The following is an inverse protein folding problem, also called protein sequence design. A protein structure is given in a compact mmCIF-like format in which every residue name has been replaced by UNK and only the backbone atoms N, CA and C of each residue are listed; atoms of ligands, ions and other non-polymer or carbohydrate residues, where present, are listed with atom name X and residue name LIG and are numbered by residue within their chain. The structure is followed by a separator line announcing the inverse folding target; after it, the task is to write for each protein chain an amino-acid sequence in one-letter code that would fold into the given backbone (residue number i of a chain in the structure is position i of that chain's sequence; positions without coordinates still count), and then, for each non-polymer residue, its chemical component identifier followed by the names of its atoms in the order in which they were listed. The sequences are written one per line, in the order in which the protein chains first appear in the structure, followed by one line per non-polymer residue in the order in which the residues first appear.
data_IF_802040207415
#
_entry.id   IF_802040207415
#
_cell.length_a   1.000
_cell.length_b   1.000
_cell.length_c   1.000
_cell.angle_alpha   90.00
_cell.angle_beta   90.00
_cell.angle_gamma   90.00
#
_symmetry.space_group_name_H-M   'P 1'
#
loop_
_entity.id
_entity.type
_entity.pdbx_description
1 polymer ?
#
# COMPACT_ATOMS: atom_id res chain seq x y z
N UNK A 1 -29.60 18.23 8.74
CA UNK A 1 -30.04 17.64 9.48
C UNK A 1 -28.43 17.86 10.49
N UNK A 2 -27.98 18.73 11.10
CA UNK A 2 -27.15 18.98 11.65
C UNK A 2 -26.26 18.28 12.34
N UNK A 3 -25.52 17.56 12.02
CA UNK A 3 -24.25 16.76 12.90
C UNK A 3 -23.87 17.26 14.08
N UNK A 4 -23.89 16.88 15.30
CA UNK A 4 -23.20 17.26 16.26
C UNK A 4 -21.93 16.94 16.40
N UNK A 5 -21.36 17.25 17.42
CA UNK A 5 -19.96 16.97 17.57
C UNK A 5 -19.79 15.37 18.27
N UNK A 6 -20.70 14.88 19.38
CA UNK A 6 -21.39 14.55 19.96
C UNK A 6 -21.50 13.02 19.31
N UNK A 7 -22.32 13.41 17.39
CA UNK A 7 -22.99 12.50 17.23
C UNK A 7 -21.16 12.03 16.26
N UNK A 8 -20.19 11.96 16.36
CA UNK A 8 -18.79 11.66 16.21
C UNK A 8 -18.16 10.59 16.68
N UNK A 9 -17.55 9.72 15.65
CA UNK A 9 -17.03 8.80 16.15
C UNK A 9 -15.64 8.94 17.22
N UNK A 10 -15.22 8.17 18.39
CA UNK A 10 -13.79 9.24 19.49
C UNK A 10 -12.41 9.22 18.20
N UNK A 11 -12.60 8.66 17.19
CA UNK A 11 -11.48 9.05 16.19
C UNK A 11 -11.62 10.07 15.37
N UNK A 12 -12.87 10.22 15.03
CA UNK A 12 -13.46 11.03 14.09
C UNK A 12 -13.24 12.62 15.67
N UNK A 13 -12.93 12.33 16.79
CA UNK A 13 -13.36 13.38 17.45
C UNK A 13 -11.85 13.76 17.86
N UNK A 14 -11.25 12.93 17.75
CA UNK A 14 -9.34 13.20 17.56
C UNK A 14 -8.68 13.74 16.47
N UNK A 15 -9.03 13.57 15.56
CA UNK A 15 -8.59 14.21 14.30
C UNK A 15 -9.21 15.37 14.22
N UNK A 16 -10.68 15.98 14.43
CA UNK A 16 -10.84 17.04 14.26
C UNK A 16 -9.98 18.17 15.51
N UNK A 17 -10.26 17.58 16.82
CA UNK A 17 -9.13 18.33 17.82
C UNK A 17 -8.46 18.36 17.34
N UNK A 18 -6.78 17.59 16.90
CA UNK A 18 -5.73 17.54 16.52
C UNK A 18 -5.99 18.93 15.44
N UNK A 19 -6.70 18.89 14.39
CA UNK A 19 -6.43 20.22 13.17
C UNK A 19 -6.85 21.18 13.89
N UNK A 20 -8.03 21.40 14.72
CA UNK A 20 -8.07 22.33 15.70
C UNK A 20 -7.09 23.00 16.11
N UNK A 21 -6.03 22.05 16.60
CA UNK A 21 -4.90 21.98 17.77
C UNK A 21 -4.05 23.07 16.74
N UNK A 22 -4.24 22.26 15.75
CA UNK A 22 -2.93 22.67 14.71
C UNK A 22 -3.00 24.03 13.94
N UNK A 23 -4.40 23.83 13.43
CA UNK A 23 -4.88 25.62 13.02
C UNK A 23 -4.59 26.44 13.91
N UNK A 24 -5.30 26.60 15.09
CA UNK A 24 -5.45 27.62 16.12
C UNK A 24 -3.82 27.83 16.64
N UNK A 25 -3.14 27.10 16.20
CA UNK A 25 -1.87 27.79 16.36
C UNK A 25 -1.28 28.08 15.73
N UNK A 26 -1.67 28.15 14.33
CA UNK A 26 -0.63 29.14 13.22
C UNK A 26 0.80 28.72 12.77
N UNK A 27 0.90 27.54 13.20
CA UNK A 27 2.55 26.99 13.42
C UNK A 27 2.91 27.31 11.46
N UNK A 28 4.23 28.24 11.61
CA UNK A 28 4.40 28.29 10.03
C UNK A 28 6.48 28.83 10.40
N UNK A 29 6.92 27.92 9.68
CA UNK A 29 8.20 28.08 9.71
C UNK A 29 8.65 26.87 11.18
N UNK A 30 7.84 25.97 11.11
CA UNK A 30 8.41 24.88 12.37
C UNK A 30 8.31 23.75 12.04
N UNK A 31 9.06 23.15 12.95
CA UNK A 31 9.56 21.47 12.66
C UNK A 31 8.10 21.34 13.83
N UNK A 32 7.02 19.96 13.46
CA UNK A 32 6.24 19.17 14.30
C UNK A 32 6.47 18.04 14.04
N UNK A 33 6.45 16.86 15.12
CA UNK A 33 7.02 16.48 15.64
C UNK A 33 5.23 15.27 16.10
N UNK A 34 5.38 14.00 15.64
CA UNK A 34 3.72 13.51 15.58
C UNK A 34 4.10 12.07 16.06
N UNK A 35 3.65 11.23 17.00
CA UNK A 35 3.56 10.16 17.38
C UNK A 35 2.23 9.64 17.61
N UNK A 36 1.88 8.28 16.58
CA UNK A 36 1.30 7.56 16.54
C UNK A 36 -0.36 8.66 15.88
N UNK A 37 -0.26 8.83 15.26
CA UNK A 37 -1.56 9.76 14.42
C UNK A 37 -2.62 8.86 14.04
N UNK A 38 -2.38 7.79 13.94
CA UNK A 38 -3.37 6.56 14.04
C UNK A 38 -4.08 5.76 14.67
N UNK A 39 -3.65 6.72 15.97
CA UNK A 39 -4.13 5.90 17.57
C UNK A 39 -5.75 6.00 17.46
N UNK A 40 -6.70 5.38 17.42
CA UNK A 40 -7.91 4.70 17.47
C UNK A 40 -8.55 5.16 16.12
N UNK A 41 -8.26 5.23 14.96
CA UNK A 41 -8.41 5.68 13.66
C UNK A 41 -8.63 4.12 12.96
N UNK A 42 -9.90 4.43 12.03
CA UNK A 42 -9.61 3.30 10.71
C UNK A 42 -8.86 3.67 9.59
N UNK A 43 -8.66 2.64 8.76
CA UNK A 43 -7.69 2.91 7.95
C UNK A 43 -8.06 4.07 6.92
N UNK A 44 -9.35 4.19 6.59
CA UNK A 44 -10.30 5.52 5.86
C UNK A 44 -9.33 6.61 6.60
N UNK A 45 -9.73 6.75 7.97
CA UNK A 45 -9.31 8.13 8.39
C UNK A 45 -7.92 8.21 8.21
N UNK A 46 -7.17 7.40 8.68
CA UNK A 46 -5.60 7.25 8.65
C UNK A 46 -5.14 7.57 7.09
N UNK A 47 -5.58 7.50 6.29
CA UNK A 47 -5.41 8.36 4.70
C UNK A 47 -5.57 9.32 4.98
N UNK A 48 -6.92 10.08 5.74
CA UNK A 48 -7.40 11.33 5.91
C UNK A 48 -6.37 12.68 6.71
N UNK A 49 -5.86 11.49 7.19
CA UNK A 49 -5.04 12.40 8.54
C UNK A 49 -3.68 12.67 7.90
N UNK A 50 -3.38 12.11 6.85
CA UNK A 50 -2.00 12.30 6.15
C UNK A 50 -2.16 13.07 5.02
N UNK A 51 -3.14 13.33 4.12
CA UNK A 51 -3.33 13.90 3.05
C UNK A 51 -3.65 15.51 4.02
N UNK A 52 -4.72 15.71 4.81
CA UNK A 52 -4.69 16.69 5.84
C UNK A 52 -2.92 17.28 6.32
N UNK A 53 -2.25 16.47 6.87
CA UNK A 53 -0.65 16.88 7.59
C UNK A 53 -0.17 17.63 6.08
N UNK A 54 -0.03 16.61 5.11
CA UNK A 54 0.35 17.08 3.58
C UNK A 54 -0.06 18.85 3.46
N UNK A 55 -0.93 19.14 4.06
CA UNK A 55 -1.43 20.80 3.69
C UNK A 55 -0.79 21.63 4.99
N UNK A 56 -0.42 21.23 5.43
CA UNK A 56 0.17 21.56 6.72
C UNK A 56 1.87 21.73 6.20
N UNK A 57 2.37 21.17 6.19
CA UNK A 57 3.56 21.17 5.75
C UNK A 57 3.78 22.35 4.39
N UNK A 58 2.65 22.26 3.39
CA UNK A 58 2.57 23.77 2.37
C UNK A 58 2.73 24.84 3.10
N UNK A 59 2.96 24.99 4.11
CA UNK A 59 2.80 25.96 4.91
C UNK A 59 4.08 26.56 5.63
N UNK A 60 4.82 26.11 5.17
CA UNK A 60 6.43 26.02 5.25
C UNK A 60 6.81 25.87 6.83
N UNK A 61 6.22 24.21 6.93
CA UNK A 61 6.54 23.62 8.32
C UNK A 61 7.33 22.27 7.34
N UNK A 62 7.82 21.63 8.67
CA UNK A 62 7.95 20.15 8.12
C UNK A 62 7.51 19.72 9.52
N UNK A 63 7.27 18.03 9.44
CA UNK A 63 6.29 16.72 9.81
C UNK A 63 7.34 16.06 9.82
N UNK A 64 7.54 15.30 11.37
CA UNK A 64 7.89 13.91 11.16
C UNK A 64 7.21 13.60 11.47
N UNK A 65 6.82 12.16 11.65
CA UNK A 65 5.45 11.16 11.90
C UNK A 65 6.57 9.78 12.45
N UNK A 66 6.16 9.29 13.91
CA UNK A 66 6.55 7.90 14.56
C UNK A 66 5.40 6.81 13.76
N UNK A 67 5.29 5.67 13.30
CA UNK A 67 4.24 5.29 12.74
C UNK A 67 4.71 4.14 12.80
N UNK A 68 3.39 3.06 12.66
CA UNK A 68 3.63 1.22 12.76
C UNK A 68 2.22 0.94 12.04
N UNK A 69 1.36 2.06 11.33
CA UNK A 69 0.59 1.90 10.27
C UNK A 69 1.48 1.50 8.96
N UNK A 70 0.54 0.67 8.67
CA UNK A 70 1.31 0.14 7.09
C UNK A 70 0.44 1.39 6.17
N UNK A 71 -0.21 1.42 6.71
CA UNK A 71 -1.71 2.48 5.86
C UNK A 71 -1.05 4.47 5.77
N UNK A 72 -0.34 4.24 6.65
CA UNK A 72 0.15 5.89 6.61
C UNK A 72 1.35 5.34 5.71
N UNK A 73 2.33 4.44 6.10
CA UNK A 73 3.41 4.05 5.48
C UNK A 73 3.01 3.68 4.30
N UNK A 74 2.06 3.55 3.33
CA UNK A 74 1.88 3.39 2.32
C UNK A 74 1.42 4.79 1.21
N UNK A 75 1.44 5.77 1.90
CA UNK A 75 0.07 6.77 1.58
C UNK A 75 1.29 7.97 1.36
N UNK A 76 2.69 7.50 1.98
CA UNK A 76 3.85 8.53 1.77
C UNK A 76 4.53 8.02 0.57
N UNK A 77 5.90 8.79 -0.08
CA UNK A 77 6.57 8.32 -1.32
C UNK A 77 7.88 8.11 -0.06
N UNK A 78 8.76 6.82 -0.71
CA UNK A 78 9.72 5.93 -0.05
C UNK A 78 10.98 7.11 0.43
N UNK A 79 10.72 8.53 -0.53
CA UNK A 79 12.00 9.37 -0.12
C UNK A 79 12.24 10.23 1.25
N UNK A 80 10.56 10.05 1.93
CA UNK A 80 10.65 10.66 2.92
C UNK A 80 10.19 9.32 4.66
N UNK A 81 10.36 8.08 3.48
CA UNK A 81 10.56 6.68 4.78
C UNK A 81 11.76 6.56 5.40
N UNK A 82 12.13 6.42 6.82
CA UNK A 82 13.15 6.06 7.03
C UNK A 82 12.72 4.36 8.18
N UNK A 83 13.49 3.03 7.61
CA UNK A 83 12.87 2.27 8.79
C UNK A 83 13.98 2.48 10.05
N UNK A 84 12.89 2.23 11.46
CA UNK A 84 13.61 2.71 12.59
C UNK A 84 14.29 1.04 12.99
N UNK A 85 15.83 0.48 13.05
CA UNK A 85 16.16 -0.44 13.34
C UNK A 85 17.27 -0.67 14.32
N UNK A 86 17.06 -0.94 15.51
CA UNK A 86 17.93 -0.94 16.61
C UNK A 86 19.13 -1.92 16.63
N UNK A 87 19.21 -2.79 15.30
CA UNK A 87 20.20 -3.68 15.46
C UNK A 87 21.52 -3.64 14.25
N UNK A 88 21.33 -2.69 13.57
CA UNK A 88 21.99 -1.83 12.52
C UNK A 88 23.07 -0.72 13.44
N UNK A 89 23.83 -0.30 12.69
CA UNK A 89 24.97 0.99 13.35
C UNK A 89 24.43 1.86 13.32
N UNK A 90 23.58 2.35 12.27
CA UNK A 90 22.72 3.65 12.05
C UNK A 90 21.43 3.38 11.87
N UNK A 91 20.76 3.39 13.18
CA UNK A 91 19.19 3.00 13.54
C UNK A 91 18.09 3.59 12.46
N UNK A 92 18.66 5.11 11.72
CA UNK A 92 17.68 5.13 10.72
C UNK A 92 17.92 4.88 9.34
N UNK A 93 17.50 3.74 8.49
CA UNK A 93 17.90 3.16 7.35
C UNK A 93 16.70 4.16 6.63
N UNK A 94 17.35 4.91 5.64
CA UNK A 94 16.32 5.33 4.49
C UNK A 94 16.13 4.87 3.83
N UNK A 95 14.63 4.33 3.35
CA UNK A 95 13.92 3.61 2.06
C UNK A 95 14.70 4.29 0.66
N UNK A 96 15.42 3.65 -0.19
CA UNK A 96 15.27 4.21 -1.42
C UNK A 96 14.71 3.22 -2.55
N UNK A 97 14.39 2.08 -2.20
CA UNK A 97 14.06 1.66 -3.67
C UNK A 97 12.92 0.54 -2.86
N UNK A 98 12.30 -0.27 -3.62
CA UNK A 98 11.32 -1.21 -3.44
C UNK A 98 11.24 -2.45 -2.70
N UNK A 99 12.63 -2.80 -2.97
CA UNK A 99 12.96 -3.94 -2.01
C UNK A 99 13.06 -3.32 -0.31
N UNK A 100 13.85 -2.28 0.08
CA UNK A 100 13.90 -1.96 1.32
C UNK A 100 12.28 -1.81 1.72
N UNK A 101 12.10 -0.71 0.86
CA UNK A 101 10.00 -0.90 1.51
C UNK A 101 9.63 -2.03 1.56
N UNK A 102 9.83 -3.13 1.03
CA UNK A 102 9.01 -4.43 1.06
C UNK A 102 9.54 -4.79 2.62
N UNK A 103 11.29 -4.70 2.30
CA UNK A 103 11.52 -5.35 3.66
C UNK A 103 10.93 -4.01 5.05
N UNK A 104 10.65 -3.12 5.05
CA UNK A 104 9.95 -2.24 6.29
C UNK A 104 8.81 -2.66 6.40
N UNK A 105 7.85 -3.24 5.51
CA UNK A 105 6.37 -3.87 5.91
C UNK A 105 6.45 -4.95 6.18
N UNK A 106 7.40 -5.95 5.59
CA UNK A 106 7.69 -7.22 6.46
C UNK A 106 8.28 -7.53 7.78
N UNK A 107 8.75 -6.41 8.03
CA UNK A 107 9.35 -6.02 9.12
C UNK A 107 8.15 -5.26 10.68
N UNK A 108 7.02 -4.78 9.98
CA UNK A 108 6.06 -4.59 10.95
C UNK A 108 4.96 -5.40 10.58
N UNK A 109 5.03 -6.73 10.32
CA UNK A 109 4.25 -8.14 10.35
C UNK A 109 3.19 -7.79 9.06
N UNK A 110 3.67 -6.75 7.97
CA UNK A 110 2.74 -6.66 6.87
C UNK A 110 2.34 -7.66 5.91
N UNK A 111 1.34 -8.43 5.93
CA UNK A 111 1.22 -9.61 4.93
C UNK A 111 1.06 -9.25 3.70
N UNK A 112 1.81 -9.88 2.81
CA UNK A 112 1.95 -9.38 0.87
C UNK A 112 0.49 -9.43 0.44
N UNK A 113 -0.74 -9.70 1.13
CA UNK A 113 -2.57 -9.21 0.72
C UNK A 113 -2.40 -7.74 1.10
N UNK A 114 -1.61 -7.18 1.53
CA UNK A 114 -1.52 -5.37 2.47
C UNK A 114 -0.43 -5.11 1.36
N UNK A 115 0.55 -5.01 0.94
CA UNK A 115 1.34 -4.39 0.51
C UNK A 115 1.17 -3.73 -0.48
N UNK A 116 -0.50 -4.00 -1.27
CA UNK A 116 -1.19 -3.47 -2.66
C UNK A 116 -0.66 -2.18 -2.93
N UNK A 117 0.18 -1.56 -3.17
CA UNK A 117 0.03 0.09 -3.95
C UNK A 117 -0.21 0.59 -5.47
N UNK A 118 -0.50 1.73 -5.46
CA UNK A 118 -0.48 2.07 -6.64
C UNK A 118 0.86 1.88 -7.51
N UNK A 119 0.65 1.52 -8.75
CA UNK A 119 2.04 1.66 -9.47
C UNK A 119 2.44 0.09 -9.57
N UNK A 120 2.00 -0.94 -8.36
CA UNK A 120 2.23 -2.35 -8.39
C UNK A 120 1.54 -2.85 -9.45
N UNK A 121 2.43 -3.87 -10.44
CA UNK A 121 2.13 -4.92 -11.11
C UNK A 121 1.42 -6.30 -10.51
N UNK A 122 0.33 -6.64 -10.66
CA UNK A 122 0.18 -7.88 -10.43
C UNK A 122 0.55 -9.06 -11.07
N UNK A 123 0.72 -9.95 -11.48
CA UNK A 123 0.63 -11.16 -12.47
C UNK A 123 -0.04 -12.62 -12.00
N UNK A 124 -1.16 -12.89 -11.84
CA UNK A 124 -1.74 -14.06 -11.96
C UNK A 124 -1.52 -14.96 -12.58
N UNK A 125 -0.88 -16.11 -12.23
CA UNK A 125 -0.83 -17.34 -12.74
C UNK A 125 -1.02 -18.47 -12.04
N UNK A 126 -1.53 -19.66 -12.82
CA UNK A 126 -2.12 -20.85 -12.72
C UNK A 126 -2.14 -21.48 -11.29
N UNK A 127 -0.19 -21.70 -11.03
CA UNK A 127 0.11 -21.91 -10.01
C UNK A 127 1.01 -21.88 -9.30
N UNK A 128 1.51 -22.15 -8.58
CA UNK A 128 3.10 -21.84 -7.62
C UNK A 128 4.59 -22.56 -8.31
N UNK A 129 4.08 -23.32 -8.90
CA UNK A 129 5.21 -24.13 -10.37
C UNK A 129 5.66 -22.71 -11.09
N UNK A 130 4.31 -21.93 -11.63
CA UNK A 130 4.45 -21.02 -12.65
C UNK A 130 4.93 -19.85 -11.79
N UNK A 131 4.06 -19.60 -10.44
CA UNK A 131 4.84 -18.26 -10.04
C UNK A 131 6.27 -18.76 -9.47
N UNK A 132 7.28 -19.52 -9.62
CA UNK A 132 8.57 -19.86 -8.76
C UNK A 132 9.21 -19.69 -10.22
N UNK A 133 8.64 -20.37 -11.40
CA UNK A 133 9.41 -20.26 -12.55
C UNK A 133 9.70 -18.29 -12.83
N UNK A 134 8.59 -17.83 -12.83
CA UNK A 134 8.26 -16.07 -13.80
C UNK A 134 9.23 -15.61 -12.54
N UNK A 135 9.07 -15.62 -11.45
CA UNK A 135 10.07 -14.85 -10.27
C UNK A 135 11.16 -15.08 -10.56
N UNK A 136 11.75 -16.21 -10.91
CA UNK A 136 13.18 -16.46 -11.44
C UNK A 136 13.42 -16.05 -12.73
N UNK A 137 12.64 -16.26 -14.08
CA UNK A 137 12.93 -15.57 -14.92
C UNK A 137 12.76 -13.74 -14.95
N UNK A 138 11.88 -13.25 -14.80
CA UNK A 138 11.73 -11.90 -13.98
C UNK A 138 13.38 -11.77 -13.35
N UNK A 139 14.23 -12.20 -12.57
CA UNK A 139 15.70 -12.11 -11.66
C UNK A 139 16.68 -12.26 -12.68
N UNK A 140 16.56 -12.57 -13.60
CA UNK A 140 17.27 -12.99 -14.21
C UNK A 140 17.32 -12.54 -15.78
N UNK A 141 16.28 -11.79 -15.81
CA UNK A 141 16.13 -10.83 -16.81
C UNK A 141 16.68 -9.25 -15.85
N UNK A 142 16.12 -9.01 -14.98
CA UNK A 142 16.66 -7.89 -13.85
C UNK A 142 18.02 -7.40 -14.02
N UNK A 143 18.98 -8.70 -14.24
CA UNK A 143 20.10 -8.26 -14.73
C UNK A 143 21.16 -7.60 -15.62
N UNK A 144 20.02 -6.91 -16.52
CA UNK A 144 20.26 -6.31 -17.75
C UNK A 144 20.10 -5.13 -17.21
N UNK A 145 19.31 -4.51 -16.06
CA UNK A 145 18.57 -3.06 -15.34
C UNK A 145 17.90 -2.62 -16.55
N UNK A 146 17.27 -2.88 -16.81
CA UNK A 146 16.14 -2.54 -17.97
C UNK A 146 14.45 -3.21 -17.51
N UNK A 147 14.34 -3.70 -15.85
CA UNK A 147 13.24 -4.28 -15.77
C UNK A 147 13.35 -4.34 -14.14
N UNK A 148 12.23 -3.47 -13.49
CA UNK A 148 12.01 -3.60 -12.30
C UNK A 148 11.08 -4.67 -11.72
N UNK A 149 11.95 -5.60 -11.26
CA UNK A 149 10.90 -7.25 -10.98
C UNK A 149 10.45 -6.73 -9.58
N UNK A 150 11.03 -5.72 -8.70
CA UNK A 150 11.09 -5.66 -7.50
C UNK A 150 8.90 -5.13 -7.13
N UNK A 151 8.72 -4.30 -8.31
CA UNK A 151 7.25 -3.84 -8.59
C UNK A 151 6.29 -4.76 -9.57
N UNK A 152 6.68 -5.95 -9.21
CA UNK A 152 5.72 -7.21 -10.17
C UNK A 152 5.39 -8.16 -9.02
N UNK A 153 4.73 -8.39 -8.78
CA UNK A 153 3.91 -9.25 -7.52
C UNK A 153 3.53 -10.57 -7.99
N UNK A 154 3.85 -11.81 -8.42
CA UNK A 154 3.21 -12.95 -8.81
C UNK A 154 2.43 -13.57 -7.71
N UNK A 155 1.39 -13.87 -8.12
CA UNK A 155 0.18 -14.77 -7.34
C UNK A 155 -0.15 -15.78 -7.67
N UNK A 156 0.35 -16.85 -6.83
CA UNK A 156 -0.57 -18.50 -7.76
C UNK A 156 -1.76 -18.38 -7.45
N UNK A 157 -2.89 -18.63 -8.58
CA UNK A 157 -4.24 -19.23 -8.22
C UNK A 157 -4.32 -20.70 -8.05
N UNK A 158 -3.49 -21.46 -6.82
CA UNK A 158 -3.92 -22.45 -6.87
C UNK A 158 -4.41 -23.00 -5.74
N UNK A 159 -6.22 -23.50 -5.54
CA UNK A 159 -7.16 -23.75 -4.71
C UNK A 159 -8.17 -23.31 -5.60
N UNK A 160 -8.33 -22.74 -6.13
CA UNK A 160 -10.14 -21.43 -7.05
C UNK A 160 -10.40 -22.62 -7.89
N UNK A 161 -11.14 -23.19 -7.41
CA UNK A 161 -12.29 -23.57 -8.30
C UNK A 161 -13.22 -22.32 -9.09
N UNK A 162 -12.82 -22.41 -10.35
CA UNK A 162 -13.76 -21.29 -11.28
C UNK A 162 -14.16 -20.11 -10.93
N UNK A 163 -13.46 -18.85 -11.16
CA UNK A 163 -13.51 -17.57 -11.72
C UNK A 163 -13.95 -16.69 -10.83
N UNK A 164 -15.19 -17.29 -9.83
CA UNK A 164 -15.35 -16.17 -8.82
C UNK A 164 -14.47 -15.76 -7.84
N UNK A 165 -13.16 -16.86 -7.59
CA UNK A 165 -12.39 -16.20 -6.69
C UNK A 165 -11.54 -15.32 -7.58
N UNK A 166 -11.32 -15.77 -8.46
CA UNK A 166 -9.76 -14.86 -9.38
C UNK A 166 -10.44 -13.51 -9.42
N UNK A 167 -12.01 -13.68 -9.55
CA UNK A 167 -12.56 -12.61 -9.60
C UNK A 167 -12.81 -11.44 -8.36
N UNK A 168 -12.75 -11.97 -7.22
CA UNK A 168 -13.20 -11.45 -6.00
C UNK A 168 -12.30 -10.85 -5.08
N UNK A 169 -10.76 -11.78 -5.67
CA UNK A 169 -9.39 -11.63 -5.21
C UNK A 169 -8.87 -10.42 -6.08
N UNK A 170 -8.92 -10.12 -7.57
CA UNK A 170 -8.72 -9.09 -8.25
C UNK A 170 -9.70 -7.47 -8.15
N UNK A 171 -11.04 -7.75 -8.22
CA UNK A 171 -11.67 -6.68 -7.39
C UNK A 171 -11.73 -6.33 -6.19
N UNK A 172 -11.50 -7.09 -5.51
CA UNK A 172 -11.14 -6.63 -3.82
C UNK A 172 -9.74 -5.87 -3.54
N UNK A 173 -8.62 -6.09 -4.34
CA UNK A 173 -7.40 -5.29 -4.71
C UNK A 173 -7.66 -3.86 -5.67
N UNK A 174 -8.21 -3.90 -6.69
CA UNK A 174 -8.45 -3.16 -7.99
C UNK A 174 -9.25 -2.08 -7.15
N UNK A 175 -10.72 -2.54 -6.36
CA UNK A 175 -11.10 -1.49 -5.62
C UNK A 175 -10.77 -0.46 -4.75
N UNK A 176 -9.58 -0.77 -4.17
CA UNK A 176 -8.93 -0.20 -3.29
C UNK A 176 -7.62 0.96 -3.61
N UNK A 177 -6.97 0.46 -4.76
CA UNK A 177 -6.41 1.49 -5.84
C UNK A 177 -5.91 0.83 -7.16
N UNK A 178 -6.05 1.80 -8.16
CA UNK A 178 -5.84 1.66 -9.65
C UNK A 178 -4.32 0.61 -9.99
N UNK A 179 -4.88 -0.75 -10.01
CA UNK A 179 -3.89 -1.67 -10.02
C UNK A 179 -3.49 -1.91 -11.27
N UNK A 180 -2.68 -2.61 -11.91
CA UNK A 180 -2.07 -2.76 -13.43
C UNK A 180 -1.91 -4.54 -13.06
N UNK A 181 -2.54 -5.49 -13.57
CA UNK A 181 -2.74 -6.36 -13.26
C UNK A 181 -2.54 -7.48 -14.68
N UNK A 182 -2.09 -8.15 -14.49
CA UNK A 182 -1.93 -9.42 -16.09
C UNK A 182 -2.22 -10.55 -15.66
N UNK A 183 -2.61 -11.63 -16.72
CA UNK A 183 -3.43 -13.12 -16.18
C UNK A 183 -2.57 -13.79 -17.17
N UNK A 184 -1.84 -14.96 -16.67
CA UNK A 184 -1.11 -15.88 -17.03
C UNK A 184 -1.62 -17.50 -17.01
N UNK A 185 -2.01 -17.59 -17.93
CA UNK A 185 -3.08 -18.77 -17.86
C UNK A 185 -2.71 -20.15 -19.09
N UNK A 186 -3.04 -21.24 -18.38
CA UNK A 186 -2.47 -22.14 -19.63
C UNK A 186 -3.89 -22.15 -20.27
N UNK A 187 -3.74 -22.46 -22.02
CA UNK A 187 -4.92 -22.56 -22.79
C UNK A 187 -5.17 -23.66 -22.81
N UNK A 188 -4.59 -24.99 -22.21
CA UNK A 188 -5.31 -26.70 -21.82
C UNK A 188 -6.19 -26.59 -20.87
N UNK A 189 -6.42 -25.29 -19.93
CA UNK A 189 -7.59 -25.15 -19.04
C UNK A 189 -8.60 -24.55 -18.83
N UNK A 190 -8.89 -23.57 -19.65
CA UNK A 190 -9.90 -22.19 -19.98
C UNK A 190 -10.29 -22.71 -21.18
N UNK A 191 -11.33 -22.30 -21.47
CA UNK A 191 -12.60 -22.12 -22.57
C UNK A 191 -12.12 -20.58 -23.19
N UNK A 192 -12.36 -20.58 -24.44
CA UNK A 192 -12.43 -19.23 -24.98
C UNK A 192 -14.02 -18.29 -24.49
N UNK A 193 -15.03 -19.05 -24.06
CA UNK A 193 -15.95 -18.81 -22.89
C UNK A 193 -15.14 -17.91 -21.85
N UNK A 194 -15.19 -18.86 -20.81
CA UNK A 194 -14.06 -18.23 -19.61
C UNK A 194 -13.27 -17.33 -19.75
N UNK A 195 -12.47 -17.28 -20.86
CA UNK A 195 -11.53 -16.17 -21.07
C UNK A 195 -12.47 -14.86 -21.23
N UNK A 196 -13.53 -15.09 -22.19
CA UNK A 196 -14.24 -13.47 -22.74
C UNK A 196 -15.25 -13.20 -21.42
N UNK A 197 -15.75 -13.97 -20.50
CA UNK A 197 -16.62 -13.79 -19.70
C UNK A 197 -15.30 -13.07 -18.34
N UNK A 198 -14.05 -13.34 -18.26
CA UNK A 198 -12.81 -12.63 -17.51
C UNK A 198 -12.67 -11.16 -18.30
N UNK A 199 -12.33 -11.17 -19.61
CA UNK A 199 -12.52 -9.68 -20.00
C UNK A 199 -13.30 -8.90 -19.93
N UNK A 200 -14.80 -8.76 -20.21
CA UNK A 200 -15.63 -8.44 -19.77
C UNK A 200 -15.78 -8.04 -18.28
N UNK A 201 -15.80 -8.76 -17.36
CA UNK A 201 -15.99 -8.68 -15.49
C UNK A 201 -14.61 -8.00 -15.45
N UNK A 202 -13.69 -7.78 -15.68
CA UNK A 202 -12.39 -6.82 -14.94
C UNK A 202 -12.08 -5.85 -15.74
N UNK A 203 -12.58 -5.52 -16.94
CA UNK A 203 -12.25 -4.48 -17.91
C UNK A 203 -11.22 -4.06 -18.69
#
# INVERSE_FOLDING_TARGET
MDATIDDLSDGEKEIIMTYANIHKNKFNNSIILIDEPELHLNASLERKIIDHLKRIVELNNQIWIATHSPEVINSVDYDFLFNLNPRVENHAISISNERDFYQLLEDLGVTKSQMVREGMKFVFVEGPTDETFLRLFAKKINKNNNFDSNAIEFVSLKGYDRYHLVRSEILEKVNRSPISFFLILDKHQWTDEEISKLEVDIG
#
